data_IF_248809637786
#
_entry.id   IF_248809637786
#
_cell.length_a   1.000
_cell.length_b   1.000
_cell.length_c   1.000
_cell.angle_alpha   90.00
_cell.angle_beta   90.00
_cell.angle_gamma   90.00
#
_symmetry.space_group_name_H-M   'P 1'
#
loop_
_entity.id
_entity.type
_entity.pdbx_description
1 polymer ?
#
# COMPACT_ATOMS: atom_id res chain seq x y z
N UNK A 1 -0.23 -13.18 21.35
CA UNK A 1 0.40 -11.50 21.24
C UNK A 1 0.98 -11.73 20.18
N UNK A 2 0.94 -10.44 19.50
CA UNK A 2 1.56 -10.30 18.14
C UNK A 2 3.06 -10.23 18.80
N UNK A 3 4.20 -10.94 17.73
CA UNK A 3 5.53 -11.23 18.04
C UNK A 3 5.98 -10.13 17.63
N UNK A 4 7.04 -9.73 18.47
CA UNK A 4 7.86 -8.29 18.24
C UNK A 4 8.55 -8.16 16.97
N UNK A 5 8.15 -8.65 15.61
CA UNK A 5 8.28 -8.49 14.35
C UNK A 5 7.04 -7.63 14.13
N UNK A 6 6.06 -8.00 14.51
CA UNK A 6 4.40 -7.30 13.80
C UNK A 6 4.69 -6.23 14.49
N UNK A 7 4.99 -6.22 15.53
CA UNK A 7 4.83 -4.57 16.29
C UNK A 7 5.69 -3.95 15.49
N UNK A 8 7.02 -3.99 15.48
CA UNK A 8 8.11 -3.18 14.77
C UNK A 8 7.69 -3.26 13.13
N UNK A 9 6.98 -3.87 12.63
CA UNK A 9 7.00 -3.39 11.56
C UNK A 9 5.46 -2.65 11.57
N UNK A 10 4.48 -2.65 12.05
CA UNK A 10 3.21 -1.69 12.12
C UNK A 10 3.69 -0.50 12.43
N UNK A 11 4.71 -0.49 13.76
CA UNK A 11 5.91 0.82 13.78
C UNK A 11 6.15 1.61 12.35
N UNK A 12 6.72 1.09 11.53
CA UNK A 12 6.93 1.37 10.40
C UNK A 12 5.81 2.02 9.35
N UNK A 13 4.59 1.11 9.35
CA UNK A 13 3.81 1.66 8.74
C UNK A 13 3.36 2.49 9.47
N UNK A 14 3.38 2.82 10.39
CA UNK A 14 2.54 4.56 11.15
C UNK A 14 3.59 5.46 10.53
N UNK A 15 5.06 5.45 10.86
CA UNK A 15 6.05 6.40 10.80
C UNK A 15 6.05 6.67 9.13
N UNK A 16 5.99 5.57 8.03
CA UNK A 16 5.81 6.26 6.50
C UNK A 16 4.14 6.69 6.13
N UNK A 17 3.75 6.28 7.18
CA UNK A 17 2.34 6.87 6.97
C UNK A 17 2.55 8.58 7.50
N UNK A 18 3.04 8.60 8.54
CA UNK A 18 3.35 10.37 8.87
C UNK A 18 4.08 11.28 8.12
N UNK A 19 5.21 10.39 7.22
CA UNK A 19 6.13 10.83 6.26
C UNK A 19 5.36 10.71 4.86
N UNK A 20 3.84 10.11 4.37
CA UNK A 20 3.42 10.44 3.29
C UNK A 20 3.99 10.64 1.83
N UNK A 21 4.18 12.40 2.39
CA UNK A 21 4.41 13.34 1.60
C UNK A 21 5.97 13.48 1.52
N UNK A 22 6.98 13.18 2.43
CA UNK A 22 8.20 13.83 2.30
C UNK A 22 9.32 12.42 1.56
N UNK A 23 9.50 13.43 0.35
CA UNK A 23 9.83 11.86 -0.87
C UNK A 23 11.86 11.61 0.05
N UNK A 24 12.17 12.80 0.52
CA UNK A 24 13.35 12.33 1.20
C UNK A 24 13.62 11.20 2.40
N UNK A 25 12.40 11.32 3.20
CA UNK A 25 12.23 10.33 4.09
C UNK A 25 12.00 9.14 3.37
N UNK A 26 10.79 8.80 2.46
CA UNK A 26 10.64 7.53 2.24
C UNK A 26 11.07 7.10 0.99
N UNK A 27 12.30 7.68 0.06
CA UNK A 27 13.32 6.90 -0.66
C UNK A 27 14.13 6.03 0.30
N UNK A 28 14.39 6.47 1.80
CA UNK A 28 15.14 5.52 2.46
C UNK A 28 14.83 5.43 3.42
N UNK A 29 13.60 4.89 3.69
CA UNK A 29 12.77 4.06 4.80
C UNK A 29 13.04 2.90 4.78
N UNK A 30 13.36 2.46 6.38
CA UNK A 30 13.27 0.96 6.63
C UNK A 30 12.24 -0.22 5.86
N UNK A 31 10.87 0.36 5.64
CA UNK A 31 9.88 -0.04 5.16
C UNK A 31 9.92 -0.52 3.58
N UNK A 32 10.77 0.03 3.04
CA UNK A 32 11.21 -0.49 1.75
C UNK A 32 11.99 -1.98 1.59
N UNK A 33 12.86 -2.01 2.60
CA UNK A 33 13.61 -3.30 2.39
C UNK A 33 12.65 -4.48 2.92
N UNK A 34 11.57 -4.14 3.99
CA UNK A 34 11.08 -5.08 4.81
C UNK A 34 9.82 -5.84 3.18
N UNK A 35 9.27 -4.62 2.74
CA UNK A 35 8.57 -4.86 1.54
C UNK A 35 9.12 -5.65 0.20
N UNK A 36 10.63 -5.54 0.71
CA UNK A 36 11.30 -6.23 -1.07
C UNK A 36 11.16 -4.76 -2.00
N UNK A 37 11.10 -3.46 -1.46
CA UNK A 37 10.66 -2.40 -3.04
C UNK A 37 12.41 -2.28 -3.20
N UNK A 38 12.47 -1.96 -4.14
CA UNK A 38 13.63 -0.83 -4.96
C UNK A 38 13.93 0.41 -3.89
N UNK A 39 15.10 0.32 -3.27
CA UNK A 39 15.71 1.47 -2.62
C UNK A 39 16.33 2.25 -4.06
N UNK A 40 16.38 2.45 -5.13
CA UNK A 40 17.07 2.97 -6.27
C UNK A 40 15.80 4.15 -6.49
N UNK A 41 15.59 5.25 -6.72
CA UNK A 41 15.11 5.92 -7.10
C UNK A 41 14.57 5.82 -8.75
N UNK A 42 13.49 5.45 -9.03
CA UNK A 42 13.42 4.95 -10.46
C UNK A 42 12.60 6.26 -11.32
N UNK A 43 11.78 6.80 -10.42
CA UNK A 43 10.54 7.92 -10.50
C UNK A 43 10.52 8.97 -9.88
N UNK A 44 9.36 10.10 -10.69
CA UNK A 44 9.44 10.99 -9.78
C UNK A 44 8.75 10.76 -7.79
N UNK A 45 7.82 9.47 -8.00
CA UNK A 45 7.33 9.10 -6.86
C UNK A 45 7.97 7.95 -6.02
N UNK A 46 7.89 8.02 -4.66
CA UNK A 46 8.76 7.19 -3.68
C UNK A 46 8.33 5.86 -4.07
N UNK A 47 9.07 4.84 -4.83
CA UNK A 47 8.44 3.31 -4.68
C UNK A 47 7.46 3.51 -3.16
N UNK A 48 8.01 3.46 -1.96
CA UNK A 48 7.22 3.30 -0.77
C UNK A 48 5.84 3.97 -0.99
N UNK A 49 5.81 5.51 -1.19
CA UNK A 49 4.65 5.92 -1.14
C UNK A 49 3.55 5.47 -2.53
N UNK A 50 4.12 4.85 -3.36
CA UNK A 50 3.29 4.21 -4.49
C UNK A 50 2.73 3.07 -4.16
N UNK A 51 3.30 2.20 -3.04
CA UNK A 51 3.01 0.64 -2.72
C UNK A 51 2.00 1.28 -1.81
N UNK A 52 2.12 2.39 -0.79
CA UNK A 52 1.40 2.55 0.40
C UNK A 52 -0.29 2.92 -0.18
N UNK A 53 0.28 3.95 -1.49
CA UNK A 53 -1.52 4.15 -1.90
C UNK A 53 -2.30 2.98 -2.54
N UNK A 54 -1.10 2.23 -3.43
CA UNK A 54 -1.87 1.26 -4.00
C UNK A 54 -2.33 0.02 -2.63
N UNK A 55 -2.12 0.33 -1.54
CA UNK A 55 -2.23 -0.88 -1.02
C UNK A 55 -3.70 -0.53 0.10
N UNK A 56 -3.87 0.90 0.01
CA UNK A 56 -4.94 1.89 0.29
C UNK A 56 -6.42 1.65 -0.75
N UNK A 57 -5.65 1.90 -1.49
CA UNK A 57 -6.66 1.57 -2.77
C UNK A 57 -7.24 -0.13 -2.57
N UNK A 58 -6.27 -1.30 -2.51
CA UNK A 58 -6.82 -2.61 -2.04
C UNK A 58 -6.99 -2.72 -0.91
N UNK A 59 -7.67 -2.01 0.34
CA UNK A 59 -8.48 -2.35 1.00
C UNK A 59 -9.63 -1.75 0.42
N UNK A 60 -10.11 -1.07 -0.66
CA UNK A 60 -11.77 -0.84 -1.04
C UNK A 60 -12.31 -2.05 -0.98
N UNK A 61 -13.48 -2.06 -0.09
CA UNK A 61 -14.41 -3.48 -0.29
C UNK A 61 -15.28 -3.29 -1.73
N UNK A 62 -15.47 -4.20 -2.04
CA UNK A 62 -16.98 -5.02 -3.08
C UNK A 62 -17.70 -4.18 -2.59
N UNK A 63 -18.35 -3.47 -4.10
CA UNK A 63 -19.63 -2.95 -3.95
C UNK A 63 -20.99 -3.81 -3.48
N UNK A 64 -20.88 -5.38 -3.28
CA UNK A 64 -21.61 -6.06 -3.00
C UNK A 64 -21.59 -5.80 -0.87
N UNK A 65 -20.68 -5.44 -0.74
CA UNK A 65 -20.43 -5.34 0.81
C UNK A 65 -21.12 -3.91 1.21
N UNK A 66 -22.14 -3.78 2.18
CA UNK A 66 -22.51 -2.55 2.62
C UNK A 66 -21.83 -1.35 3.33
N UNK A 67 -21.98 -0.87 2.70
CA UNK A 67 -21.31 0.57 2.88
C UNK A 67 -20.90 0.83 4.32
N UNK A 68 -22.24 0.39 5.27
CA UNK A 68 -21.58 0.96 6.67
C UNK A 68 -20.91 -0.18 7.44
N UNK A 69 -20.40 -0.95 6.58
CA UNK A 69 -18.94 -1.96 7.31
C UNK A 69 -17.92 -1.25 7.52
N UNK A 70 -17.03 -2.08 8.63
CA UNK A 70 -15.78 -1.31 9.08
C UNK A 70 -15.25 -0.66 8.17
N UNK A 71 -14.70 -1.92 7.05
CA UNK A 71 -13.90 -2.32 6.07
C UNK A 71 -13.90 -0.77 5.27
N UNK A 72 -15.18 -0.26 4.76
CA UNK A 72 -15.66 0.82 3.89
C UNK A 72 -15.18 2.04 4.80
N UNK A 73 -14.91 2.37 6.00
CA UNK A 73 -14.55 3.03 6.88
C UNK A 73 -12.78 3.12 7.22
N UNK A 74 -12.38 2.30 7.46
CA UNK A 74 -10.97 2.04 7.11
C UNK A 74 -10.28 2.47 5.83
N UNK A 75 -10.60 1.89 4.65
CA UNK A 75 -10.43 2.53 3.28
C UNK A 75 -10.77 4.00 3.00
N UNK A 76 -12.19 4.59 3.43
CA UNK A 76 -12.22 6.01 3.32
C UNK A 76 -11.17 6.95 4.36
N UNK A 77 -10.95 6.62 5.41
CA UNK A 77 -10.16 7.21 6.41
C UNK A 77 -8.94 7.41 5.52
N UNK A 78 -8.43 6.31 4.91
CA UNK A 78 -7.06 6.44 4.97
C UNK A 78 -6.77 6.73 3.29
N UNK A 79 -7.96 6.66 2.33
CA UNK A 79 -8.43 7.41 1.26
C UNK A 79 -7.93 8.63 1.22
N UNK A 80 -9.32 9.29 1.94
CA UNK A 80 -9.11 10.56 2.27
C UNK A 80 -8.09 11.69 2.94
N UNK A 81 -6.92 10.91 3.46
CA UNK A 81 -5.98 11.75 4.74
C UNK A 81 -4.78 11.58 4.29
N UNK A 82 -4.63 10.33 2.95
CA UNK A 82 -3.52 10.19 2.15
C UNK A 82 -3.40 10.09 0.57
N UNK A 83 -4.75 9.76 0.13
CA UNK A 83 -4.69 10.11 -1.28
C UNK A 83 -5.42 11.54 -1.73
N UNK A 84 -6.48 11.90 -0.83
CA UNK A 84 -7.40 13.61 -1.34
C UNK A 84 -6.34 14.03 -0.53
N UNK A 85 -5.34 13.96 0.23
CA UNK A 85 -4.88 15.00 0.94
C UNK A 85 -5.67 15.45 1.83
N UNK A 86 -6.16 15.34 2.51
CA UNK A 86 -7.18 15.86 3.40
C UNK A 86 -6.78 16.29 5.13
N UNK A 87 -6.90 17.12 5.80
CA UNK A 87 -6.41 16.47 7.44
C UNK A 87 -7.49 16.15 7.67
N UNK A 88 -6.82 15.79 9.27
CA UNK A 88 -8.01 15.60 10.16
C UNK A 88 -9.02 15.79 10.59
N UNK A 89 -9.24 16.71 10.47
CA UNK A 89 -10.12 17.73 10.68
C UNK A 89 -11.26 18.31 9.46
N UNK A 90 -10.68 17.56 8.38
CA UNK A 90 -11.31 17.72 6.99
C UNK A 90 -12.49 16.39 6.85
N UNK A 91 -11.64 15.33 7.10
CA UNK A 91 -11.87 13.76 7.08
C UNK A 91 -13.10 13.51 8.07
N UNK A 92 -12.54 14.25 9.45
CA UNK A 92 -13.72 13.95 10.59
C UNK A 92 -15.14 14.77 10.19
N UNK A 93 -15.21 15.75 9.69
CA UNK A 93 -16.32 16.68 9.07
C UNK A 93 -16.82 16.10 7.89
N UNK A 94 -16.28 15.21 6.87
CA UNK A 94 -16.69 14.94 5.78
C UNK A 94 -17.58 13.29 6.25
N UNK A 95 -16.66 12.91 7.16
CA UNK A 95 -17.31 12.05 7.25
C UNK A 95 -18.81 11.36 9.00
N UNK A 96 -18.69 12.94 9.45
CA UNK A 96 -19.59 13.45 10.43
C UNK A 96 -19.30 12.55 11.61
N UNK A 97 -18.10 12.39 12.16
CA UNK A 97 -17.57 11.93 13.60
C UNK A 97 -16.95 13.00 13.81
N UNK A 98 -16.58 12.97 15.38
CA UNK A 98 -15.11 13.28 16.14
C UNK A 98 -13.91 13.02 16.03
N UNK A 99 -13.10 14.17 15.99
CA UNK A 99 -11.98 13.94 15.79
C UNK A 99 -11.08 12.50 16.50
N UNK A 100 -11.74 12.23 17.79
CA UNK A 100 -11.19 10.99 18.44
C UNK A 100 -12.30 10.15 18.22
N UNK A 101 -13.11 9.84 17.59
CA UNK A 101 -13.67 8.94 17.13
C UNK A 101 -12.90 8.60 15.45
N UNK A 102 -12.29 9.75 14.80
CA UNK A 102 -11.19 9.66 13.72
C UNK A 102 -10.19 8.88 13.91
N UNK A 103 -9.70 9.57 15.17
CA UNK A 103 -8.25 8.73 15.54
C UNK A 103 -8.58 7.33 15.81
N UNK A 104 -9.47 6.68 16.68
CA UNK A 104 -9.62 5.67 17.01
C UNK A 104 -9.72 4.63 15.86
N UNK A 105 -10.76 4.58 14.79
CA UNK A 105 -11.03 4.33 13.71
C UNK A 105 -9.59 4.44 12.23
N UNK A 106 -8.93 5.52 12.50
CA UNK A 106 -7.52 5.72 11.67
C UNK A 106 -6.65 4.99 12.42
N UNK A 107 -6.14 4.41 13.66
CA UNK A 107 -5.76 3.21 13.94
C UNK A 107 -5.67 1.56 13.81
N UNK A 108 -7.11 1.84 13.39
CA UNK A 108 -7.80 0.50 13.58
C UNK A 108 -7.82 0.26 11.64
N UNK A 109 -7.63 1.55 10.89
CA UNK A 109 -7.45 1.40 9.71
C UNK A 109 -6.14 1.12 9.37
N UNK A 110 -5.21 1.70 9.84
CA UNK A 110 -3.55 1.45 9.63
C UNK A 110 -3.19 0.12 10.43
N UNK A 111 -4.14 -0.76 11.20
CA UNK A 111 -3.67 -1.98 11.18
C UNK A 111 -4.28 -2.99 9.77
N UNK A 112 -5.37 -2.44 9.71
CA UNK A 112 -6.07 -3.20 8.56
C UNK A 112 -4.54 -3.22 7.18
N UNK A 113 -4.57 -1.91 6.90
CA UNK A 113 -3.07 -2.07 5.86
C UNK A 113 -2.25 -2.25 6.47
N UNK A 114 -1.59 -2.75 7.23
CA UNK A 114 -0.91 -3.55 7.73
C UNK A 114 -0.88 -5.00 7.28
N UNK A 115 -1.76 -5.20 7.78
CA UNK A 115 -2.34 -6.75 6.85
C UNK A 115 -2.14 -7.17 5.84
N UNK A 116 -2.86 -6.21 5.29
CA UNK A 116 -2.90 -5.96 3.14
C UNK A 116 -1.04 -5.89 3.05
N UNK A 117 -0.21 -4.74 3.69
CA UNK A 117 1.36 -5.01 3.02
C UNK A 117 1.79 -6.46 3.50
N UNK A 118 1.84 -6.47 4.94
CA UNK A 118 2.43 -8.36 5.19
C UNK A 118 2.11 -8.92 4.11
N UNK A 119 0.86 -9.19 3.43
CA UNK A 119 0.04 -10.01 2.50
C UNK A 119 0.94 -10.09 1.22
N UNK A 120 1.25 -8.82 1.14
CA UNK A 120 2.13 -8.29 -0.01
C UNK A 120 3.59 -8.61 0.02
N UNK A 121 3.92 -8.96 0.94
CA UNK A 121 5.33 -9.42 0.87
C UNK A 121 5.42 -10.67 0.73
N UNK A 122 4.92 -11.27 1.99
CA UNK A 122 4.72 -12.79 2.30
C UNK A 122 4.71 -13.99 0.76
N UNK A 123 4.70 -13.64 -0.48
CA UNK A 123 4.73 -13.89 -1.53
C UNK A 123 5.94 -14.60 -1.88
N UNK A 124 6.44 -16.04 -1.81
CA UNK A 124 8.04 -16.57 -1.91
C UNK A 124 8.24 -16.48 -3.48
N UNK A 125 9.31 -16.00 -3.45
CA UNK A 125 10.36 -16.03 -4.90
C UNK A 125 10.47 -17.21 -5.82
N UNK A 126 9.09 -17.79 -5.77
CA UNK A 126 8.99 -18.96 -7.05
C UNK A 126 9.27 -18.36 -8.61
N UNK A 127 10.87 -18.68 -8.66
CA UNK A 127 11.50 -19.01 -9.57
C UNK A 127 10.97 -18.13 -11.07
N UNK A 128 12.14 -17.75 -11.27
CA UNK A 128 11.96 -17.25 -12.85
C UNK A 128 13.06 -18.41 -14.00
N UNK A 129 11.52 -18.82 -14.10
CA UNK A 129 11.65 -19.93 -14.98
C UNK A 129 10.77 -19.66 -16.72
N UNK A 130 11.10 -17.86 -16.78
CA UNK A 130 10.80 -17.60 -17.95
C UNK A 130 12.03 -16.92 -18.59
N UNK A 131 13.05 -16.76 -18.11
CA UNK A 131 14.88 -16.00 -18.46
C UNK A 131 15.38 -16.69 -19.69
N UNK A 132 15.14 -18.34 -19.61
CA UNK A 132 15.67 -18.97 -21.00
C UNK A 132 15.21 -18.83 -21.91
N UNK A 133 13.91 -18.28 -22.22
CA UNK A 133 13.69 -18.10 -23.77
C UNK A 133 13.46 -16.52 -24.43
N UNK A 134 14.26 -15.83 -23.56
CA UNK A 134 14.50 -14.08 -24.04
C UNK A 134 16.04 -13.95 -24.43
N UNK A 135 16.98 -15.14 -24.38
CA UNK A 135 17.64 -14.50 -25.28
C UNK A 135 18.32 -14.56 -26.71
N UNK A 136 16.73 -15.28 -27.37
CA UNK A 136 16.63 -15.25 -28.78
C UNK A 136 15.74 -13.96 -29.66
N UNK A 137 15.26 -12.71 -28.97
CA UNK A 137 14.86 -12.27 -29.49
C UNK A 137 15.18 -10.50 -28.79
N UNK A 138 16.22 -10.11 -29.63
CA UNK A 138 16.74 -8.74 -29.66
C UNK A 138 15.89 -7.78 -29.29
N UNK A 139 15.35 -7.12 -28.25
CA UNK A 139 14.43 -6.10 -27.82
C UNK A 139 14.49 -5.99 -26.22
N UNK A 140 15.48 -5.71 -25.23
CA UNK A 140 15.37 -5.51 -24.08
C UNK A 140 14.39 -4.37 -23.63
N UNK A 141 13.05 -4.67 -22.98
CA UNK A 141 12.57 -3.35 -22.37
C UNK A 141 13.27 -3.13 -20.81
N UNK A 142 13.59 -1.58 -21.37
CA UNK A 142 14.12 -0.98 -20.32
C UNK A 142 13.19 -0.61 -18.97
N UNK A 143 12.68 -1.76 -18.48
CA UNK A 143 11.28 -1.15 -17.38
C UNK A 143 11.20 -2.72 -16.62
N UNK A 144 12.71 -2.81 -16.08
CA UNK A 144 12.07 -4.52 -14.91
C UNK A 144 11.25 -3.80 -13.96
N UNK A 145 10.17 -3.64 -13.97
CA UNK A 145 9.42 -3.48 -13.13
C UNK A 145 9.35 -4.28 -11.86
N UNK A 146 9.61 -3.88 -10.68
CA UNK A 146 9.46 -4.84 -9.37
C UNK A 146 8.91 -3.48 -8.44
N UNK A 147 7.65 -3.85 -8.81
CA UNK A 147 7.07 -4.62 -7.25
C UNK A 147 6.88 -6.19 -7.19
N UNK A 148 7.78 -6.52 -8.02
CA UNK A 148 7.76 -7.91 -8.95
C UNK A 148 6.03 -8.25 -9.22
N UNK A 149 5.87 -8.02 -10.64
CA UNK A 149 5.19 -7.62 -11.65
C UNK A 149 3.37 -7.89 -11.49
N UNK A 150 2.91 -7.70 -10.06
CA UNK A 150 1.74 -8.66 -9.57
C UNK A 150 0.76 -7.27 -9.48
N UNK A 151 0.56 -6.57 -10.36
CA UNK A 151 -0.73 -5.69 -10.45
C UNK A 151 -0.54 -6.27 -11.86
N UNK A 152 -0.37 -6.59 -12.85
CA UNK A 152 -0.03 -6.66 -14.75
C UNK A 152 -1.09 -7.41 -15.32
N UNK A 153 -2.26 -8.51 -14.51
CA UNK A 153 -3.08 -8.65 -15.46
C UNK A 153 -4.37 -8.94 -14.29
N UNK A 154 -4.60 -8.66 -13.17
CA UNK A 154 -5.84 -8.63 -12.11
C UNK A 154 -6.96 -7.24 -12.36
N UNK A 155 -6.52 -6.29 -12.75
CA UNK A 155 -7.83 -5.69 -13.69
C UNK A 155 -8.18 -6.27 -15.24
N UNK A 156 -7.94 -6.86 -15.94
CA UNK A 156 -8.46 -7.61 -16.92
C UNK A 156 -9.21 -8.62 -16.89
N UNK A 157 -10.63 -8.33 -16.56
CA UNK A 157 -12.05 -8.81 -16.76
C UNK A 157 -13.12 -8.15 -15.91
N UNK A 158 -13.55 -7.26 -16.89
CA UNK A 158 -15.12 -6.10 -16.57
C UNK A 158 -15.69 -7.45 -17.27
N UNK A 159 -16.87 -7.71 -16.54
CA UNK A 159 -18.11 -8.05 -17.23
C UNK A 159 -18.47 -8.96 -18.08
N UNK A 160 -19.09 -10.40 -18.31
CA UNK A 160 -19.49 -10.75 -19.27
C UNK A 160 -20.13 -11.89 -18.23
#
# INVERSE_FOLDING_TARGET
MPSDSEALFLEQVRDALDHFYDRAVLNQHPLLIMLGLPTTPASAIPPLQQCLANAIDALKPDTTVPKHTPAWRDYHILHLRYVEALSSAEVAEQLGVSERQLRRDHNHAVLALADVLRTLADVPPEQGALDRDIEQLGAAPASALTVRNWWVQSRCGSVG
#
